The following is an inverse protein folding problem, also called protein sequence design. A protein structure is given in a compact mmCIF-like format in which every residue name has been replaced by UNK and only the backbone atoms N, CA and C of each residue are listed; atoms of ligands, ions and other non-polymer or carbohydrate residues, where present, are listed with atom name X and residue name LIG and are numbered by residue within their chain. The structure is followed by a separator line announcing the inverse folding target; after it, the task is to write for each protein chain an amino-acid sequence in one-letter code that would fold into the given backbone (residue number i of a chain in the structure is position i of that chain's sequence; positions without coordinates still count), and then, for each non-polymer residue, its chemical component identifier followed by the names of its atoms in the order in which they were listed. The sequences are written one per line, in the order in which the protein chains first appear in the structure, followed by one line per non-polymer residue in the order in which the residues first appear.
data_IF_019952093666
#
_entry.id   IF_019952093666
#
_cell.length_a   1.000
_cell.length_b   1.000
_cell.length_c   1.000
_cell.angle_alpha   90.00
_cell.angle_beta   90.00
_cell.angle_gamma   90.00
#
_symmetry.space_group_name_H-M   'P 1'
#
loop_
_entity.id
_entity.type
_entity.pdbx_description
1 polymer ?
#
# COMPACT_ATOMS: atom_id res chain seq x y z
N UNK A 1 -11.74 27.89 10.82
CA UNK A 1 -10.55 27.38 10.81
C UNK A 1 -10.26 25.50 10.59
N UNK A 2 -11.01 24.81 11.27
CA UNK A 2 -10.76 23.26 11.18
C UNK A 2 -12.00 23.05 9.64
N UNK A 3 -12.22 24.11 9.17
CA UNK A 3 -12.89 23.59 7.77
C UNK A 3 -12.29 23.45 6.71
N UNK A 4 -10.88 24.83 6.18
CA UNK A 4 -9.54 24.91 5.77
C UNK A 4 -8.94 23.66 5.99
N UNK A 5 -8.94 23.20 7.29
CA UNK A 5 -7.65 21.78 7.88
C UNK A 5 -8.41 20.39 7.51
N UNK A 6 -9.82 20.70 7.38
CA UNK A 6 -10.10 19.11 7.25
C UNK A 6 -9.65 19.35 5.35
N UNK A 7 -10.56 20.35 4.09
CA UNK A 7 -10.11 20.63 3.37
C UNK A 7 -8.66 20.20 2.53
N UNK A 8 -7.55 20.27 3.76
CA UNK A 8 -6.22 20.32 3.66
C UNK A 8 -5.93 18.85 3.50
N UNK A 9 -6.56 18.05 4.29
CA UNK A 9 -6.02 16.81 4.63
C UNK A 9 -6.78 15.87 3.26
N UNK A 10 -8.26 16.38 3.20
CA UNK A 10 -8.68 15.40 1.73
C UNK A 10 -8.09 15.62 0.97
N UNK A 11 -7.32 17.13 0.40
CA UNK A 11 -6.32 17.39 -0.94
C UNK A 11 -5.52 16.40 -0.42
N UNK A 12 -5.09 16.58 0.35
CA UNK A 12 -3.41 15.75 1.05
C UNK A 12 -4.19 14.23 0.93
N UNK A 13 -5.24 13.27 1.21
CA UNK A 13 -5.13 12.17 1.19
C UNK A 13 -5.97 12.09 -0.44
N UNK A 14 -6.57 12.74 -1.17
CA UNK A 14 -6.52 12.67 -2.17
C UNK A 14 -5.89 12.42 -3.78
N UNK A 15 -4.68 13.42 -3.31
CA UNK A 15 -3.52 13.66 -3.78
C UNK A 15 -1.89 12.78 -3.45
N UNK A 16 -2.20 12.21 -2.52
CA UNK A 16 -0.90 11.51 -1.94
C UNK A 16 -1.11 9.90 -2.09
N UNK A 17 -1.89 9.50 -2.90
CA UNK A 17 -1.76 7.77 -2.98
C UNK A 17 -1.75 7.21 -1.58
N UNK A 18 -2.31 7.96 -0.59
CA UNK A 18 -2.23 7.03 0.47
C UNK A 18 -3.84 5.59 0.74
N UNK A 19 -4.67 6.00 -0.29
CA UNK A 19 -5.79 5.15 -0.56
C UNK A 19 -6.12 4.20 -1.01
N UNK A 20 -5.46 4.19 -2.70
CA UNK A 20 -5.26 2.81 -3.21
C UNK A 20 -4.49 2.39 -3.40
N UNK A 21 -2.95 2.81 -3.29
CA UNK A 21 -1.66 1.94 -3.53
C UNK A 21 -1.43 1.27 -1.94
N UNK A 22 -2.13 1.25 -1.07
CA UNK A 22 -2.45 0.61 -0.24
C UNK A 22 -3.66 -0.39 -0.16
N UNK A 23 -4.26 0.00 -0.69
CA UNK A 23 -5.14 -1.10 -0.69
C UNK A 23 -5.03 -2.23 -1.59
N UNK A 24 -4.17 -1.72 -2.79
CA UNK A 24 -3.10 -2.13 -4.26
C UNK A 24 -2.27 -3.28 -3.66
N UNK A 25 -1.78 -2.58 -2.78
CA UNK A 25 -0.23 -2.99 -1.79
C UNK A 25 -0.87 -4.70 -0.68
N UNK A 26 -2.27 -4.69 -0.25
CA UNK A 26 -2.33 -5.67 0.58
C UNK A 26 -2.95 -6.79 0.25
N UNK A 27 -3.31 -7.34 -0.92
CA UNK A 27 -3.61 -8.94 -1.37
C UNK A 27 -1.97 -8.96 -1.62
N UNK A 28 -0.76 -8.55 -2.15
CA UNK A 28 0.22 -8.83 -2.36
C UNK A 28 1.34 -9.17 -0.60
N UNK A 29 0.84 -8.02 0.25
CA UNK A 29 1.38 -8.51 1.88
C UNK A 29 1.19 -9.87 1.56
N UNK A 30 -0.37 -9.59 1.87
CA UNK A 30 -1.27 -10.89 2.51
C UNK A 30 -0.76 -12.54 1.87
N UNK A 31 -0.49 -12.37 0.24
CA UNK A 31 -0.18 -13.45 -0.37
C UNK A 31 1.24 -14.07 -0.23
N UNK A 32 2.41 -12.75 0.44
CA UNK A 32 3.53 -12.61 0.33
C UNK A 32 3.83 -13.75 1.70
N UNK A 33 2.98 -12.86 2.97
CA UNK A 33 3.42 -13.08 4.45
C UNK A 33 2.41 -15.49 4.31
N UNK A 34 1.04 -15.26 3.79
CA UNK A 34 1.12 -16.95 3.40
C UNK A 34 2.11 -17.74 2.55
N UNK A 35 2.75 -17.13 1.81
CA UNK A 35 3.77 -18.03 0.80
C UNK A 35 4.99 -18.49 1.65
N UNK A 36 5.34 -17.23 2.57
CA UNK A 36 6.15 -17.23 3.39
C UNK A 36 6.09 -18.67 4.40
N UNK A 37 4.59 -19.12 4.70
CA UNK A 37 4.58 -20.18 5.33
C UNK A 37 5.33 -21.72 4.99
N UNK A 38 4.96 -21.83 3.32
CA UNK A 38 5.38 -22.84 2.74
C UNK A 38 6.99 -22.82 1.75
N UNK A 39 6.99 -21.97 1.45
CA UNK A 39 8.30 -21.52 0.86
C UNK A 39 9.09 -20.09 1.51
N UNK A 40 9.94 -20.46 2.19
CA UNK A 40 10.15 -19.48 3.01
C UNK A 40 11.16 -18.45 2.00
N UNK A 41 10.92 -17.16 2.34
CA UNK A 41 11.84 -15.93 2.92
C UNK A 41 12.02 -15.68 0.90
N UNK A 42 12.11 -16.43 0.15
CA UNK A 42 12.85 -15.46 -1.27
C UNK A 42 11.38 -15.73 -1.77
N UNK A 43 10.37 -16.12 -2.09
CA UNK A 43 9.45 -16.13 -2.72
C UNK A 43 8.14 -15.03 -2.22
N UNK A 44 7.96 -15.52 -0.72
CA UNK A 44 6.56 -14.79 -0.06
C UNK A 44 7.74 -12.83 -0.26
N UNK A 45 8.51 -12.88 0.32
CA UNK A 45 9.19 -11.70 0.42
C UNK A 45 9.25 -10.96 -0.92
N UNK A 46 9.51 -11.90 -2.23
CA UNK A 46 9.78 -10.69 -3.16
C UNK A 46 8.06 -10.52 -3.88
N UNK A 47 6.76 -11.55 -3.59
CA UNK A 47 5.56 -10.68 -3.45
C UNK A 47 5.47 -9.94 -2.78
N UNK A 48 5.66 -9.82 -1.48
CA UNK A 48 5.39 -8.65 -0.69
C UNK A 48 5.90 -7.19 -0.90
N UNK A 49 7.35 -7.26 -1.81
CA UNK A 49 8.05 -6.42 -2.43
C UNK A 49 7.35 -5.76 -3.74
N UNK A 50 6.38 -6.60 -4.16
CA UNK A 50 5.67 -5.95 -5.32
C UNK A 50 4.36 -5.23 -4.44
N UNK A 51 3.89 -5.56 -3.34
CA UNK A 51 3.29 -4.61 -2.46
C UNK A 51 3.80 -3.31 -2.13
N UNK A 52 4.98 -3.31 -1.64
CA UNK A 52 6.00 -2.26 -1.41
C UNK A 52 6.02 -1.13 -2.56
N UNK A 53 6.21 -1.77 -3.99
CA UNK A 53 5.96 -0.92 -5.04
C UNK A 53 4.98 -0.41 -5.13
N UNK A 54 3.66 -1.32 -5.39
CA UNK A 54 2.42 -0.45 -5.49
C UNK A 54 2.12 0.47 -4.36
N UNK A 55 2.62 0.10 -3.11
CA UNK A 55 2.12 1.22 -2.34
C UNK A 55 2.64 2.65 -2.42
N UNK A 56 3.96 2.52 -2.94
CA UNK A 56 4.62 3.76 -3.62
C UNK A 56 4.57 4.47 -4.97
N UNK A 57 4.39 3.54 -5.85
CA UNK A 57 3.80 4.14 -6.85
C UNK A 57 2.52 4.44 -7.87
N UNK A 58 1.86 3.53 -6.50
CA UNK A 58 0.16 3.96 -6.97
C UNK A 58 -0.43 5.52 -6.69
N UNK A 59 -0.59 6.73 -7.05
CA UNK A 59 -0.41 8.01 -6.59
C UNK A 59 -1.78 8.05 -6.47
N UNK A 60 -2.91 7.79 -6.49
CA UNK A 60 -4.26 7.60 -5.82
C UNK A 60 -4.96 6.80 -5.27
#
# INVERSE_FOLDING_TARGET
MAKTMIASLIAALMFGGCGVGSVVALPFKAAGAAVNVVAPDVVGDTISGVGDVADTVIPF
#
